data_IF_922879980033
#
_entry.id   IF_922879980033
#
_cell.length_a   1.000
_cell.length_b   1.000
_cell.length_c   1.000
_cell.angle_alpha   90.00
_cell.angle_beta   90.00
_cell.angle_gamma   90.00
#
_symmetry.space_group_name_H-M   'P 1'
#
loop_
_entity.id
_entity.type
_entity.pdbx_description
1 polymer ?
#
# COMPACT_ATOMS: atom_id res chain seq x y z
N UNK A 1 -93.31 36.95 19.19
CA UNK A 1 -92.75 36.76 17.44
C UNK A 1 -91.37 37.13 17.27
N UNK A 2 -90.76 36.22 17.15
CA UNK A 2 -89.28 35.74 16.31
C UNK A 2 -88.96 36.79 15.47
N UNK A 3 -87.46 37.00 15.38
CA UNK A 3 -86.50 36.60 14.59
C UNK A 3 -85.00 37.10 14.95
N UNK A 4 -84.24 35.60 15.38
CA UNK A 4 -83.57 35.29 14.15
C UNK A 4 -82.15 35.57 13.86
N UNK A 5 -81.10 35.13 14.52
CA UNK A 5 -79.91 34.92 14.49
C UNK A 5 -79.22 35.94 13.23
N UNK A 6 -77.69 35.84 13.71
CA UNK A 6 -76.32 35.18 13.07
C UNK A 6 -75.17 36.21 13.12
N UNK A 7 -74.47 35.07 13.93
CA UNK A 7 -72.73 35.40 13.73
C UNK A 7 -72.47 35.17 12.26
N UNK A 8 -71.43 35.99 11.86
CA UNK A 8 -70.11 35.64 10.87
C UNK A 8 -68.76 36.31 11.39
N UNK A 9 -68.41 35.30 11.83
CA UNK A 9 -67.23 35.79 11.88
C UNK A 9 -66.43 35.68 10.78
N UNK A 10 -65.30 36.14 9.83
CA UNK A 10 -64.88 36.03 8.48
C UNK A 10 -63.81 34.90 8.70
N UNK A 11 -64.03 33.64 8.42
CA UNK A 11 -63.16 32.36 8.07
C UNK A 11 -62.07 33.05 6.73
N UNK A 12 -60.59 33.59 7.61
CA UNK A 12 -59.62 33.46 6.23
C UNK A 12 -59.76 32.75 6.74
N UNK A 13 -59.74 31.94 5.51
CA UNK A 13 -59.48 30.81 4.66
C UNK A 13 -58.05 30.68 4.25
N UNK A 14 -57.02 30.43 4.74
CA UNK A 14 -55.58 30.17 4.28
C UNK A 14 -55.65 28.90 2.85
N UNK A 15 -55.71 30.02 1.72
CA UNK A 15 -55.25 28.58 0.74
C UNK A 15 -53.83 28.24 0.30
N UNK A 16 -53.89 27.00 1.27
CA UNK A 16 -52.64 25.77 1.05
C UNK A 16 -52.27 26.28 -0.69
N UNK A 17 -51.29 27.12 -0.56
CA UNK A 17 -50.93 26.81 -2.53
C UNK A 17 -49.74 25.76 -2.64
N UNK A 18 -50.17 24.87 -3.58
CA UNK A 18 -49.42 23.81 -3.63
C UNK A 18 -47.87 24.33 -4.26
N UNK A 19 -46.67 23.98 -2.92
CA UNK A 19 -45.52 24.20 -3.38
C UNK A 19 -44.94 23.13 -4.30
N UNK A 20 -44.82 24.13 -5.94
CA UNK A 20 -44.15 23.92 -7.00
C UNK A 20 -42.62 23.73 -6.68
N UNK A 21 -42.07 22.57 -6.40
CA UNK A 21 -40.67 22.60 -6.81
C UNK A 21 -40.23 22.15 -8.47
N UNK A 22 -39.27 23.57 -9.46
CA UNK A 22 -38.96 23.50 -10.16
C UNK A 22 -37.28 23.09 -9.99
N UNK A 23 -36.46 22.20 -10.69
CA UNK A 23 -35.08 22.48 -10.74
C UNK A 23 -34.73 23.96 -10.96
N UNK A 24 -33.51 24.43 -10.60
CA UNK A 24 -32.71 25.95 -11.20
C UNK A 24 -31.46 25.78 -12.44
N UNK A 25 -31.81 25.89 -13.80
CA UNK A 25 -30.87 25.52 -14.64
C UNK A 25 -30.40 27.29 -14.75
N UNK A 26 -28.84 27.43 -14.31
CA UNK A 26 -28.62 28.74 -14.69
C UNK A 26 -27.28 28.38 -16.00
N UNK A 27 -28.17 28.91 -17.21
CA UNK A 27 -27.77 28.69 -18.39
C UNK A 27 -26.16 29.36 -19.03
N UNK A 28 -25.49 30.32 -17.22
CA UNK A 28 -24.14 31.08 -17.68
C UNK A 28 -23.72 30.65 -16.64
N UNK A 29 -22.22 31.03 -16.70
CA UNK A 29 -21.12 30.79 -15.16
C UNK A 29 -22.23 31.49 -14.00
N UNK A 30 -22.19 30.33 -12.58
CA UNK A 30 -22.72 30.84 -11.65
C UNK A 30 -21.26 31.53 -10.66
N UNK A 31 -21.14 32.77 -10.64
CA UNK A 31 -19.92 33.03 -9.77
C UNK A 31 -20.19 33.76 -8.73
N UNK A 32 -20.40 32.79 -7.10
CA UNK A 32 -20.40 33.66 -6.32
C UNK A 32 -19.54 34.04 -5.44
N UNK A 33 -19.62 35.37 -4.82
CA UNK A 33 -18.61 36.02 -4.01
C UNK A 33 -18.75 35.83 -2.67
N UNK A 34 -18.06 35.06 -2.26
CA UNK A 34 -18.15 34.56 -0.86
C UNK A 34 -18.16 32.90 -0.52
N UNK A 35 -19.06 32.40 0.12
CA UNK A 35 -19.19 30.75 0.30
C UNK A 35 -20.27 30.32 -0.22
N UNK A 36 -20.40 29.23 -0.45
CA UNK A 36 -21.50 28.17 -1.05
C UNK A 36 -21.93 26.84 -0.50
N UNK A 37 -22.82 26.51 0.13
CA UNK A 37 -23.56 25.16 0.45
C UNK A 37 -23.99 24.60 -0.25
N UNK A 38 -23.61 23.45 -0.66
CA UNK A 38 -24.57 22.19 -1.30
C UNK A 38 -24.83 20.60 -0.35
N UNK A 39 -25.92 20.83 -0.67
CA UNK A 39 -26.70 19.48 0.06
C UNK A 39 -27.51 19.03 0.90
N UNK A 40 -27.73 18.18 1.20
CA UNK A 40 -29.43 18.10 2.15
C UNK A 40 -29.45 18.72 3.63
N UNK A 41 -28.19 18.76 3.73
CA UNK A 41 -28.07 19.30 5.67
C UNK A 41 -27.28 20.99 5.73
N UNK A 42 -27.16 21.46 4.71
CA UNK A 42 -27.33 23.30 4.56
C UNK A 42 -28.25 24.02 5.58
N UNK A 43 -27.79 24.53 6.11
CA UNK A 43 -28.61 25.35 7.25
C UNK A 43 -28.55 26.93 6.39
N UNK A 44 -29.89 27.51 6.80
CA UNK A 44 -30.41 29.13 6.41
C UNK A 44 -29.21 29.72 7.88
N UNK A 45 -28.29 30.42 7.17
CA UNK A 45 -27.34 31.21 8.20
C UNK A 45 -25.65 30.73 8.37
N UNK A 46 -25.15 29.24 7.69
CA UNK A 46 -24.57 28.43 7.66
C UNK A 46 -23.19 29.30 7.99
N UNK A 47 -22.54 28.76 9.41
CA UNK A 47 -21.44 29.40 9.27
C UNK A 47 -20.17 28.93 8.49
N UNK A 48 -19.46 29.74 7.42
CA UNK A 48 -18.30 28.89 6.52
C UNK A 48 -17.00 29.10 7.53
N UNK A 49 -17.05 29.31 8.27
CA UNK A 49 -15.67 30.03 8.93
C UNK A 49 -14.30 30.17 7.73
N UNK A 50 -13.62 29.10 6.85
CA UNK A 50 -12.81 29.96 5.86
C UNK A 50 -12.85 29.02 4.78
N UNK A 51 -13.88 28.32 4.59
CA UNK A 51 -14.28 27.38 3.79
C UNK A 51 -15.16 27.97 2.67
N UNK A 52 -14.88 28.33 1.65
CA UNK A 52 -14.89 28.51 0.14
C UNK A 52 -16.39 27.64 -0.26
N UNK A 53 -16.03 26.34 -0.09
CA UNK A 53 -17.44 25.62 -0.52
C UNK A 53 -17.65 24.23 0.01
N UNK A 54 -18.61 24.24 1.04
CA UNK A 54 -19.19 23.00 1.56
C UNK A 54 -20.04 22.05 0.96
N UNK A 55 -19.35 20.97 1.19
CA UNK A 55 -20.49 19.41 0.73
C UNK A 55 -20.97 19.13 1.80
N UNK A 56 -22.72 19.21 1.69
CA UNK A 56 -23.02 18.81 3.21
C UNK A 56 -24.15 17.84 3.10
N UNK A 57 -24.24 16.70 3.02
CA UNK A 57 -25.15 15.67 3.24
C UNK A 57 -24.35 14.15 4.02
N UNK A 58 -25.30 13.52 4.12
CA UNK A 58 -25.04 11.84 4.57
C UNK A 58 -23.87 11.51 4.21
N UNK A 59 -23.57 11.27 3.00
CA UNK A 59 -22.45 11.01 1.89
C UNK A 59 -22.30 12.12 1.03
N UNK A 60 -21.40 12.92 1.25
CA UNK A 60 -20.98 13.97 0.37
C UNK A 60 -20.38 13.48 -0.72
N UNK A 61 -21.08 14.16 -2.01
CA UNK A 61 -19.90 13.91 -3.55
C UNK A 61 -19.82 14.77 -3.95
N UNK A 62 -19.30 14.44 -5.38
CA UNK A 62 -18.98 15.87 -6.41
C UNK A 62 -18.74 14.28 -7.22
N UNK A 63 -20.13 14.76 -8.75
CA UNK A 63 -19.71 13.98 -9.65
C UNK A 63 -19.31 14.60 -10.97
N UNK A 64 -17.98 14.08 -11.31
CA UNK A 64 -17.55 14.13 -12.63
C UNK A 64 -18.31 13.30 -13.43
N UNK A 65 -19.18 14.10 -14.06
CA UNK A 65 -19.38 13.36 -15.81
C UNK A 65 -19.17 13.71 -16.82
N UNK A 66 -18.48 12.95 -17.69
CA UNK A 66 -18.28 13.65 -19.34
C UNK A 66 -19.00 13.30 -19.88
N UNK A 67 -20.05 14.42 -20.70
CA UNK A 67 -20.91 14.73 -21.80
C UNK A 67 -20.42 14.51 -22.91
N UNK A 68 -19.06 14.43 -23.55
CA UNK A 68 -18.60 14.84 -24.77
C UNK A 68 -18.90 13.87 -25.53
N UNK A 69 -20.10 13.75 -27.09
CA UNK A 69 -20.43 12.88 -28.00
C UNK A 69 -19.06 12.44 -28.78
N UNK A 70 -18.62 11.55 -28.79
CA UNK A 70 -17.99 10.47 -29.95
C UNK A 70 -17.08 9.13 -29.04
N UNK A 71 -16.23 8.29 -29.45
CA UNK A 71 -16.07 7.07 -29.24
C UNK A 71 -15.18 7.52 -27.88
N UNK A 72 -16.49 7.20 -26.98
CA UNK A 72 -16.57 7.03 -25.58
C UNK A 72 -16.10 7.84 -24.19
N UNK A 73 -16.09 8.46 -23.66
CA UNK A 73 -16.18 8.74 -22.14
C UNK A 73 -16.85 7.27 -21.68
N UNK A 74 -15.87 6.16 -21.12
CA UNK A 74 -16.65 5.14 -20.70
C UNK A 74 -16.72 4.96 -19.04
N UNK A 75 -16.06 6.01 -18.57
CA UNK A 75 -15.84 6.49 -17.29
C UNK A 75 -15.77 7.48 -16.78
N UNK A 76 -17.20 8.16 -15.79
CA UNK A 76 -17.17 9.15 -14.73
C UNK A 76 -16.38 9.02 -13.66
N UNK A 77 -15.76 10.14 -12.87
CA UNK A 77 -15.35 9.88 -11.80
C UNK A 77 -16.51 10.81 -10.56
N UNK A 78 -16.36 10.18 -9.51
CA UNK A 78 -16.48 10.77 -8.02
C UNK A 78 -15.37 10.66 -7.27
N UNK A 79 -15.72 12.13 -6.62
CA UNK A 79 -14.89 12.12 -5.31
C UNK A 79 -15.90 12.56 -4.40
N UNK A 80 -15.45 11.94 -2.70
CA UNK A 80 -16.37 12.05 -1.54
C UNK A 80 -16.04 11.72 -0.51
N UNK A 81 -16.22 11.54 0.52
CA UNK A 81 -16.28 10.96 1.99
C UNK A 81 -17.47 10.26 2.29
N UNK A 82 -17.00 8.81 2.62
CA UNK A 82 -17.90 7.92 2.75
C UNK A 82 -17.31 7.40 4.19
N UNK A 83 -18.52 7.14 4.93
CA UNK A 83 -18.28 6.20 5.90
C UNK A 83 -18.64 4.58 5.86
N UNK A 84 -17.59 3.88 6.97
CA UNK A 84 -18.37 2.53 6.95
C UNK A 84 -19.21 2.07 7.93
N UNK A 85 -20.07 3.10 7.87
CA UNK A 85 -21.50 2.75 8.90
C UNK A 85 -21.28 3.26 10.35
N UNK A 86 -20.04 3.07 11.29
CA UNK A 86 -19.70 2.93 12.29
C UNK A 86 -19.52 4.20 12.73
N UNK A 87 -19.65 5.45 11.70
CA UNK A 87 -19.23 6.76 11.95
C UNK A 87 -17.54 7.36 12.52
N UNK A 88 -16.84 5.97 12.77
CA UNK A 88 -15.85 6.35 13.18
C UNK A 88 -14.76 6.35 12.39
N UNK A 89 -14.90 5.71 11.34
CA UNK A 89 -13.95 5.46 10.10
C UNK A 89 -14.98 6.48 8.86
N UNK A 90 -14.26 7.82 8.47
CA UNK A 90 -14.96 8.22 7.48
C UNK A 90 -13.57 7.91 6.90
N UNK A 91 -13.74 7.74 5.24
CA UNK A 91 -12.44 7.92 4.40
C UNK A 91 -12.74 8.82 3.38
N UNK A 92 -11.91 9.88 2.59
CA UNK A 92 -11.56 10.15 1.56
C UNK A 92 -11.61 9.27 0.20
N UNK A 93 -12.07 9.40 -0.37
CA UNK A 93 -12.00 8.63 -1.91
C UNK A 93 -12.29 9.03 -3.26
N UNK A 94 -11.33 8.72 -4.59
CA UNK A 94 -11.38 8.81 -5.47
C UNK A 94 -11.95 7.72 -6.48
N UNK A 95 -13.35 7.39 -7.17
CA UNK A 95 -13.72 5.91 -7.69
C UNK A 95 -14.11 6.80 -9.43
N UNK A 96 -14.16 5.42 -9.71
CA UNK A 96 -14.66 5.18 -11.27
C UNK A 96 -15.87 4.99 -10.71
N UNK A 97 -16.96 6.23 -10.99
CA UNK A 97 -18.05 5.82 -10.94
C UNK A 97 -19.11 5.41 -11.56
N UNK A 98 -19.08 4.81 -12.33
CA UNK A 98 -19.26 3.99 -13.48
C UNK A 98 -19.38 2.21 -12.88
N UNK A 99 -17.83 1.95 -12.42
CA UNK A 99 -17.45 0.65 -11.71
C UNK A 99 -18.03 0.95 -10.02
N UNK A 100 -18.46 1.58 -10.02
CA UNK A 100 -18.33 1.88 -8.33
C UNK A 100 -17.25 1.39 -7.82
N UNK A 101 -16.19 1.72 -8.33
CA UNK A 101 -14.87 1.02 -7.40
C UNK A 101 -13.67 2.51 -7.39
N UNK A 102 -13.78 2.49 -6.09
CA UNK A 102 -12.45 3.27 -5.28
C UNK A 102 -10.85 3.02 -6.06
N UNK A 103 -10.40 4.15 -7.21
CA UNK A 103 -8.84 3.97 -7.22
C UNK A 103 -8.30 4.77 -6.59
N UNK A 104 -8.58 5.46 -5.59
CA UNK A 104 -7.50 6.24 -4.62
C UNK A 104 -8.37 6.22 -3.08
N UNK A 105 -8.15 5.72 -2.13
CA UNK A 105 -9.06 6.10 -0.61
C UNK A 105 -7.58 6.38 0.03
N UNK A 106 -8.12 7.41 0.95
CA UNK A 106 -7.38 8.20 1.97
C UNK A 106 -8.22 7.52 3.51
N UNK A 107 -7.20 6.53 4.33
CA UNK A 107 -8.23 6.30 5.78
C UNK A 107 -7.82 6.81 6.84
N UNK A 108 -8.33 7.91 7.68
CA UNK A 108 -7.90 8.39 8.97
C UNK A 108 -6.83 8.32 9.61
N UNK A 109 -6.42 6.71 9.81
CA UNK A 109 -5.46 5.91 10.47
C UNK A 109 -3.94 6.29 9.26
N UNK A 110 -3.76 6.62 8.48
CA UNK A 110 -2.89 6.94 7.50
C UNK A 110 -2.70 5.66 6.40
N UNK A 111 -3.38 4.58 6.79
CA UNK A 111 -3.74 4.14 5.48
C UNK A 111 -3.92 4.97 4.05
N UNK A 112 -3.35 4.26 2.67
CA UNK A 112 -3.49 4.93 1.46
C UNK A 112 -4.07 3.37 0.53
N UNK A 113 -4.80 3.34 -0.23
CA UNK A 113 -4.87 2.37 -1.22
C UNK A 113 -5.14 2.99 -2.92
N UNK A 114 -3.91 2.40 -3.49
CA UNK A 114 -3.47 2.88 -4.33
C UNK A 114 -4.29 1.71 -5.55
N UNK A 115 -5.03 2.52 -6.62
CA UNK A 115 -5.33 1.00 -7.78
C UNK A 115 -6.63 0.82 -7.25
N UNK A 116 -7.39 0.73 -7.91
CA UNK A 116 -8.75 -0.39 -8.14
C UNK A 116 -8.59 -1.50 -7.23
N UNK A 117 -9.68 -2.07 -6.56
CA UNK A 117 -9.32 -3.19 -5.65
C UNK A 117 -8.48 -3.64 -4.68
N UNK A 118 -6.90 -2.22 -4.71
CA UNK A 118 -6.45 -2.59 -3.56
C UNK A 118 -6.81 -2.78 -1.92
N UNK A 119 -6.49 -3.94 -1.50
CA UNK A 119 -6.38 -3.97 -0.32
C UNK A 119 -6.36 -3.19 0.86
N UNK A 120 -6.77 -2.22 1.94
CA UNK A 120 -6.44 -1.78 2.64
C UNK A 120 -5.87 -2.85 4.05
N UNK A 121 -4.34 -1.64 4.11
CA UNK A 121 -3.53 -2.58 4.77
C UNK A 121 -3.00 -1.60 5.73
N UNK A 122 -3.30 -1.09 7.41
CA UNK A 122 -3.16 -0.37 8.43
C UNK A 122 -1.43 0.30 8.90
N UNK A 123 -1.48 1.29 8.18
CA UNK A 123 -0.55 2.04 8.61
C UNK A 123 0.47 2.04 7.14
N UNK A 124 -0.21 1.51 6.14
CA UNK A 124 0.25 1.41 4.64
C UNK A 124 0.27 2.30 3.49
N UNK A 125 0.67 2.14 2.44
CA UNK A 125 0.46 2.77 0.84
C UNK A 125 0.00 0.99 0.31
N UNK A 126 -1.20 0.71 0.17
CA UNK A 126 -1.34 -0.72 -0.18
C UNK A 126 -1.34 -0.41 -1.97
N UNK A 127 -1.03 -0.95 -2.93
CA UNK A 127 -1.06 -0.43 -4.24
C UNK A 127 -1.65 -1.65 -4.85
N UNK A 128 -1.87 -2.69 -4.36
CA UNK A 128 -2.72 -4.40 -4.71
C UNK A 128 -3.75 -4.99 -3.74
N UNK A 129 -3.72 -5.68 -4.02
CA UNK A 129 -4.37 -7.02 -3.19
C UNK A 129 -3.32 -8.53 -2.85
N UNK A 130 -3.54 -9.26 -2.48
CA UNK A 130 -2.84 -10.63 -2.81
C UNK A 130 -3.37 -11.24 -3.48
N UNK A 131 -2.32 -12.13 -4.39
CA UNK A 131 -2.34 -12.51 -5.20
C UNK A 131 -2.76 -11.56 -6.48
N UNK A 132 -2.99 -9.96 -6.56
CA UNK A 132 -3.13 -8.81 -7.84
C UNK A 132 -2.07 -7.97 -7.18
N UNK A 133 -0.90 -7.93 -6.80
CA UNK A 133 0.15 -7.42 -6.64
C UNK A 133 0.46 -6.24 -7.47
N UNK A 134 0.46 -5.40 -8.43
CA UNK A 134 0.96 -4.34 -9.06
C UNK A 134 2.70 -3.89 -8.38
N UNK A 135 3.59 -3.80 -9.69
CA UNK A 135 5.06 -3.24 -9.71
C UNK A 135 4.83 -1.30 -9.51
N UNK A 136 5.73 -1.18 -8.80
CA UNK A 136 5.83 -0.07 -8.45
C UNK A 136 7.04 0.16 -9.66
N UNK A 137 7.38 1.07 -10.53
CA UNK A 137 8.18 1.47 -11.73
C UNK A 137 8.87 2.22 -11.31
N UNK A 138 9.47 2.89 -12.59
CA UNK A 138 10.79 3.72 -12.03
C UNK A 138 11.49 4.56 -11.27
N UNK A 139 11.48 3.41 -10.43
CA UNK A 139 11.97 3.66 -8.89
C UNK A 139 13.26 3.66 -9.02
N UNK A 140 14.05 5.58 -8.18
CA UNK A 140 15.43 5.81 -8.83
C UNK A 140 15.80 4.96 -7.33
N UNK A 141 17.27 4.82 -7.72
CA UNK A 141 18.33 4.09 -6.29
C UNK A 141 18.27 4.78 -5.15
N UNK A 142 18.20 3.72 -3.91
CA UNK A 142 17.81 4.37 -2.32
C UNK A 142 19.56 4.99 -2.15
N UNK A 143 19.30 6.06 -1.44
CA UNK A 143 20.33 6.75 -0.92
C UNK A 143 20.17 7.06 0.31
N UNK A 144 18.75 6.91 1.40
CA UNK A 144 19.02 7.03 2.21
C UNK A 144 18.45 5.89 3.39
N UNK A 145 18.38 5.24 4.51
CA UNK A 145 18.17 4.16 5.10
C UNK A 145 16.77 3.89 4.61
N UNK A 146 15.46 4.57 4.32
CA UNK A 146 14.07 4.79 4.25
C UNK A 146 13.54 4.58 2.84
N UNK A 147 14.52 5.08 1.68
CA UNK A 147 14.27 4.79 0.32
C UNK A 147 13.65 3.14 0.15
N UNK A 148 13.12 2.92 -1.06
CA UNK A 148 12.79 2.13 -1.58
C UNK A 148 14.09 1.29 -2.24
N UNK A 149 14.25 -0.44 -2.64
CA UNK A 149 15.35 -0.75 -3.21
C UNK A 149 14.64 -0.76 -4.41
N UNK A 150 15.26 -0.67 -5.57
CA UNK A 150 15.13 -0.96 -6.86
C UNK A 150 15.56 -2.88 -6.79
N UNK A 151 15.52 -3.23 -8.21
CA UNK A 151 16.00 -4.65 -8.94
C UNK A 151 17.51 -4.45 -9.23
N UNK A 152 18.11 -3.40 -9.80
CA UNK A 152 19.67 -3.17 -9.93
C UNK A 152 20.09 -3.03 -9.00
N UNK A 153 19.81 -2.60 -7.74
CA UNK A 153 20.80 -2.32 -6.48
C UNK A 153 20.39 -4.09 -6.05
N UNK A 154 19.58 -4.43 -5.68
CA UNK A 154 19.35 -6.26 -5.30
C UNK A 154 20.60 -7.20 -6.15
N UNK A 155 20.23 -6.95 -7.65
CA UNK A 155 21.01 -7.46 -8.74
C UNK A 155 22.57 -7.28 -8.15
N UNK A 156 23.20 -6.10 -7.83
CA UNK A 156 24.64 -5.64 -7.37
C UNK A 156 24.91 -6.41 -6.37
N UNK A 157 23.83 -6.27 -5.38
CA UNK A 157 23.89 -6.69 -3.51
C UNK A 157 24.22 -8.32 -4.20
N UNK A 158 23.44 -8.94 -4.62
CA UNK A 158 23.74 -10.52 -4.86
C UNK A 158 24.87 -10.64 -5.97
N UNK A 159 25.37 -9.89 -6.79
CA UNK A 159 26.51 -10.20 -7.06
C UNK A 159 28.09 -10.33 -6.31
N UNK A 160 28.17 -8.97 -5.35
CA UNK A 160 28.71 -8.83 -4.24
C UNK A 160 28.86 -9.45 -3.40
N UNK A 161 27.47 -10.09 -2.78
CA UNK A 161 27.92 -11.70 -2.28
C UNK A 161 28.48 -12.80 -2.54
N UNK A 162 28.19 -12.72 -3.71
CA UNK A 162 28.24 -14.22 -5.04
C UNK A 162 30.06 -14.22 -4.63
N UNK A 163 29.95 -13.00 -5.34
CA UNK A 163 31.93 -13.02 -5.21
C UNK A 163 32.84 -13.03 -4.21
N UNK A 164 32.40 -12.73 -2.46
CA UNK A 164 32.58 -13.24 -1.19
C UNK A 164 32.63 -14.42 -1.02
N UNK A 165 31.53 -14.99 -1.55
CA UNK A 165 31.03 -16.43 -0.95
C UNK A 165 32.68 -17.35 -1.96
N UNK A 166 32.23 -17.14 -3.20
CA UNK A 166 33.94 -17.39 -4.03
C UNK A 166 35.18 -17.67 -3.54
N UNK A 167 35.27 -16.26 -3.18
CA UNK A 167 36.87 -15.88 -2.19
C UNK A 167 36.86 -16.92 -0.96
N UNK A 168 36.16 -16.91 0.02
CA UNK A 168 35.87 -17.87 0.64
C UNK A 168 35.98 -19.90 0.41
N UNK A 169 35.03 -19.67 -0.73
CA UNK A 169 35.82 -21.27 -1.14
C UNK A 169 36.61 -21.93 -1.54
N UNK A 170 37.49 -20.55 -2.18
CA UNK A 170 38.51 -21.23 -2.86
C UNK A 170 39.65 -20.99 -1.24
N UNK A 171 39.71 -20.09 -0.42
CA UNK A 171 40.31 -19.93 0.79
C UNK A 171 40.55 -21.30 0.80
N UNK A 172 39.18 -21.91 1.47
CA UNK A 172 39.10 -23.29 2.45
C UNK A 172 39.23 -24.53 1.34
N UNK A 173 39.01 -24.63 -0.06
CA UNK A 173 40.17 -25.07 -0.86
C UNK A 173 41.25 -25.69 -0.50
N UNK A 174 42.10 -23.93 -0.21
CA UNK A 174 43.72 -24.50 -0.20
C UNK A 174 43.84 -24.85 0.72
N UNK A 175 42.85 -24.63 2.24
CA UNK A 175 43.12 -25.11 3.20
C UNK A 175 42.82 -26.73 2.99
N UNK A 176 42.08 -27.42 2.35
CA UNK A 176 41.81 -28.50 2.64
C UNK A 176 42.93 -29.00 1.89
N UNK A 177 43.38 -28.52 0.58
CA UNK A 177 45.14 -29.32 0.11
C UNK A 177 46.26 -29.31 1.11
N UNK A 178 46.55 -28.12 1.68
CA UNK A 178 47.27 -28.15 2.64
C UNK A 178 47.32 -29.27 3.84
N UNK A 179 46.21 -29.34 4.40
CA UNK A 179 45.53 -30.15 5.44
C UNK A 179 46.09 -31.70 4.06
N UNK A 180 45.64 -31.75 3.45
CA UNK A 180 45.49 -33.27 2.69
C UNK A 180 47.30 -33.33 2.56
N UNK A 181 48.16 -32.46 1.90
CA UNK A 181 49.31 -32.82 2.17
C UNK A 181 50.18 -33.23 3.22
N UNK A 182 50.19 -32.67 4.29
CA UNK A 182 50.18 -32.90 5.98
C UNK A 182 50.27 -34.01 6.43
N UNK A 183 48.86 -34.59 5.76
CA UNK A 183 48.32 -35.47 6.36
C UNK A 183 49.04 -36.87 4.92
N UNK A 184 49.37 -36.58 4.11
CA UNK A 184 50.38 -38.09 3.22
C UNK A 184 52.05 -37.88 4.14
N UNK A 185 52.57 -36.29 4.27
CA UNK A 185 53.46 -36.47 5.05
C UNK A 185 53.57 -36.65 6.19
N UNK A 186 52.82 -36.69 6.94
CA UNK A 186 52.69 -38.24 8.65
C UNK A 186 52.65 -39.28 8.14
N UNK A 187 51.70 -39.58 7.17
CA UNK A 187 51.87 -40.89 6.58
C UNK A 187 52.64 -41.91 5.99
N UNK A 188 53.54 -40.89 5.18
CA UNK A 188 55.29 -41.17 4.46
C UNK A 188 56.03 -41.09 5.92
N UNK A 189 55.81 -40.50 6.98
CA UNK A 189 56.83 -40.25 7.89
C UNK A 189 56.85 -41.98 9.38
N UNK A 190 55.14 -42.08 9.32
CA UNK A 190 55.10 -42.94 9.78
C UNK A 190 55.53 -44.17 9.13
N UNK A 191 54.95 -44.56 7.85
CA UNK A 191 55.60 -45.64 7.24
C UNK A 191 57.61 -46.01 7.51
N UNK A 192 57.95 -44.73 7.69
CA UNK A 192 59.62 -44.99 7.89
C UNK A 192 59.36 -44.97 8.76
N UNK A 193 59.37 -44.81 9.92
CA UNK A 193 59.26 -44.99 11.03
C UNK A 193 59.09 -46.67 11.40
N UNK A 194 57.86 -47.02 11.01
CA UNK A 194 57.49 -48.67 11.09
C UNK A 194 58.83 -49.29 9.94
N UNK A 195 59.20 -48.76 9.21
CA UNK A 195 60.38 -49.74 8.51
C UNK A 195 61.88 -49.75 9.59
N UNK A 196 61.76 -48.65 10.31
CA UNK A 196 63.35 -48.02 11.44
C UNK A 196 63.13 -49.39 11.82
N UNK A 197 61.84 -49.32 12.59
CA UNK A 197 61.84 -50.37 14.25
C UNK A 197 61.65 -51.97 13.44
N UNK A 198 61.22 -52.29 12.34
CA UNK A 198 61.55 -53.57 11.96
C UNK A 198 63.27 -53.60 11.56
N UNK A 199 63.93 -52.67 10.96
CA UNK A 199 65.59 -53.22 11.00
C UNK A 199 66.23 -53.16 12.03
N UNK A 200 65.52 -52.52 13.05
CA UNK A 200 66.10 -52.79 14.49
C UNK A 200 65.62 -53.77 15.30
N UNK A 201 64.85 -54.74 15.24
CA UNK A 201 64.28 -55.83 15.31
C UNK A 201 64.96 -57.15 14.75
N UNK A 202 65.21 -56.84 13.50
CA UNK A 202 66.15 -58.17 13.11
C UNK A 202 67.92 -57.85 13.40
N UNK A 203 68.07 -56.04 13.35
CA UNK A 203 69.33 -56.15 14.01
C UNK A 203 69.62 -56.66 15.19
N UNK A 204 68.69 -57.22 16.20
CA UNK A 204 68.80 -57.86 18.18
C UNK A 204 69.90 -58.95 17.63
N UNK A 205 71.04 -58.81 18.30
CA UNK A 205 71.95 -59.97 18.35
C UNK A 205 71.41 -61.22 19.45
N UNK A 206 71.45 -62.38 18.81
CA UNK A 206 70.84 -63.57 19.64
C UNK A 206 71.94 -63.67 20.53
N UNK A 207 70.58 -63.61 22.17
CA UNK A 207 71.70 -63.82 23.08
C UNK A 207 71.65 -65.34 23.45
N UNK A 208 72.97 -65.98 23.35
CA UNK A 208 72.89 -66.97 23.37
C UNK A 208 73.27 -67.42 25.08
N UNK A 209 72.22 -67.72 25.43
CA UNK A 209 72.29 -68.00 26.94
C UNK A 209 73.38 -70.05 27.06
N UNK A 210 74.40 -69.56 26.82
CA UNK A 210 75.20 -70.39 27.44
C UNK A 210 74.77 -71.78 28.59
N UNK A 211 74.72 -72.96 28.86
CA UNK A 211 74.12 -73.67 29.58
C UNK A 211 75.36 -73.12 31.30
#
# INVERSE_FOLDING_TARGET
MLRIARNLWPALALLSAPMVSADEIINDDLIVQGSACFGTACEDGEDFQFDTLKLKAPEPRLLIQDTSAGAFPTHDWALGSRGDGSGVNSYFYLEDAVAGVPVLSLYRDGSITLGATAAREAGAISVGSPGNERRIAHVADATVDHDAVNQRQFEAFKTATLATIDDQTAAMTASLTTLSERINALNTRANELAARLQALEESRPAIVYRP
#
